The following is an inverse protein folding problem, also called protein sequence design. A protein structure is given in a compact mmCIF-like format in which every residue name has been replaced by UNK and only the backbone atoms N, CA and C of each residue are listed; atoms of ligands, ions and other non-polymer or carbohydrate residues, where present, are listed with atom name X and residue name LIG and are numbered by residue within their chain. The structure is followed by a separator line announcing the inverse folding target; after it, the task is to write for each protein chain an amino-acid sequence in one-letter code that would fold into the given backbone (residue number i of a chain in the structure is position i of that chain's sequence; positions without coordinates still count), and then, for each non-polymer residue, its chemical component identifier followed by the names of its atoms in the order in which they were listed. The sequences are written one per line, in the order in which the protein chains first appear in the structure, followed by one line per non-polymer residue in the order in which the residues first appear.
data_IF_446963961916
#
_entry.id   IF_446963961916
#
_cell.length_a   1.000
_cell.length_b   1.000
_cell.length_c   1.000
_cell.angle_alpha   90.00
_cell.angle_beta   90.00
_cell.angle_gamma   90.00
#
_symmetry.space_group_name_H-M   'P 1'
#
loop_
_entity.id
_entity.type
_entity.pdbx_description
1 polymer ?
#
# COMPACT_ATOMS: atom_id res chain seq x y z
N UNK A 1 1.84 -20.51 14.73
CA UNK A 1 0.81 -18.88 14.23
C UNK A 1 1.56 -18.10 14.17
N UNK A 2 1.70 -17.41 13.16
CA UNK A 2 2.46 -16.34 12.73
C UNK A 2 2.25 -15.16 13.57
N UNK A 3 3.49 -14.67 14.22
CA UNK A 3 3.33 -13.55 15.25
C UNK A 3 3.36 -12.01 14.09
N UNK A 4 2.79 -11.15 14.75
CA UNK A 4 3.32 -9.73 14.06
C UNK A 4 3.52 -8.85 15.29
N UNK A 5 4.24 -7.92 15.07
CA UNK A 5 4.63 -6.46 16.00
C UNK A 5 3.64 -5.10 15.38
N UNK A 6 2.79 -4.71 16.43
CA UNK A 6 2.44 -3.14 16.35
C UNK A 6 3.88 -2.07 17.00
N UNK A 7 3.74 -1.39 16.01
CA UNK A 7 4.65 -0.04 16.13
C UNK A 7 3.48 0.93 15.95
N UNK A 8 3.79 1.81 16.96
CA UNK A 8 3.13 3.28 16.86
C UNK A 8 4.06 4.09 16.65
N UNK A 9 4.12 5.52 15.54
CA UNK A 9 5.09 6.39 15.26
C UNK A 9 3.85 7.92 15.53
N UNK A 10 4.44 8.99 16.13
CA UNK A 10 3.30 9.95 15.87
C UNK A 10 4.06 10.75 15.37
N UNK A 11 3.70 11.27 14.21
CA UNK A 11 4.07 12.89 13.25
C UNK A 11 3.85 13.87 13.52
N UNK A 12 3.92 14.91 14.15
CA UNK A 12 3.50 16.52 13.76
C UNK A 12 3.60 16.74 12.72
N UNK A 13 2.33 17.81 12.13
CA UNK A 13 2.44 18.55 10.66
C UNK A 13 1.45 19.68 11.05
N UNK A 14 2.20 20.94 11.05
CA UNK A 14 1.52 22.24 11.25
C UNK A 14 -0.16 22.33 10.31
N UNK A 15 -0.05 21.47 9.44
CA UNK A 15 -1.44 21.45 8.87
C UNK A 15 -2.42 20.62 9.02
N UNK A 16 -2.26 19.73 9.99
CA UNK A 16 -3.22 18.91 10.90
C UNK A 16 -4.10 19.81 11.69
N UNK A 17 -5.60 19.56 11.59
CA UNK A 17 -6.37 20.32 12.30
C UNK A 17 -6.77 19.60 13.65
N UNK A 18 -6.93 18.13 12.97
CA UNK A 18 -7.38 17.18 13.81
C UNK A 18 -6.76 15.83 13.95
N UNK A 19 -6.24 15.16 14.94
CA UNK A 19 -5.80 14.06 15.02
C UNK A 19 -6.01 13.01 13.95
N UNK A 20 -5.25 12.43 13.00
CA UNK A 20 -5.82 10.98 12.15
C UNK A 20 -4.83 9.95 12.30
N UNK A 21 -5.36 9.02 12.34
CA UNK A 21 -4.74 7.21 12.85
C UNK A 21 -4.79 6.54 10.89
N UNK A 22 -3.60 6.21 10.95
CA UNK A 22 -3.48 5.01 9.85
C UNK A 22 -2.95 4.24 10.00
N UNK A 23 -3.49 2.75 9.65
CA UNK A 23 -2.69 1.61 9.46
C UNK A 23 -2.01 0.89 8.48
N UNK A 24 -1.05 1.23 8.76
CA UNK A 24 -0.03 0.91 7.76
C UNK A 24 0.58 -0.27 7.50
N UNK A 25 0.26 -1.04 6.46
CA UNK A 25 0.18 -2.79 6.17
C UNK A 25 1.44 -2.57 4.78
N UNK A 26 2.77 -3.70 5.52
CA UNK A 26 3.48 -4.40 3.80
C UNK A 26 4.19 -5.64 4.55
N UNK A 27 4.49 -5.86 2.78
CA UNK A 27 5.15 -7.50 2.79
C UNK A 27 4.10 -8.38 3.97
N UNK A 28 3.32 -8.35 3.83
CA UNK A 28 2.40 -9.86 4.41
C UNK A 28 2.45 -11.05 3.94
N UNK A 29 2.89 -11.20 2.59
CA UNK A 29 3.05 -12.20 1.86
C UNK A 29 2.44 -13.57 1.74
N UNK A 30 1.06 -12.87 1.88
CA UNK A 30 -0.06 -14.14 2.02
C UNK A 30 0.09 -14.63 3.30
N UNK A 31 0.26 -13.95 4.44
CA UNK A 31 0.90 -14.49 6.18
C UNK A 31 -0.60 -14.43 6.18
N UNK A 32 -1.06 -14.98 7.38
CA UNK A 32 -2.53 -15.42 8.07
C UNK A 32 -2.02 -15.03 9.65
N UNK A 33 -2.29 -14.40 10.29
CA UNK A 33 -2.49 -13.67 11.83
C UNK A 33 -3.09 -14.53 12.34
N UNK A 34 -3.78 -15.78 12.71
CA UNK A 34 -4.96 -16.39 13.57
C UNK A 34 -5.73 -16.78 12.66
N UNK A 35 -6.75 -17.38 12.80
CA UNK A 35 -8.00 -18.11 11.80
C UNK A 35 -8.33 -17.02 10.87
N UNK A 36 -8.24 -17.25 9.71
CA UNK A 36 -8.55 -15.95 9.01
C UNK A 36 -8.63 -14.18 8.95
N UNK A 37 -7.21 -14.79 9.46
CA UNK A 37 -6.37 -13.20 10.00
C UNK A 37 -7.22 -12.36 11.24
N UNK A 38 -8.12 -13.36 12.03
CA UNK A 38 -8.73 -12.73 13.07
C UNK A 38 -8.15 -11.98 14.06
N UNK A 39 -6.82 -12.11 13.83
CA UNK A 39 -5.92 -11.55 15.06
C UNK A 39 -5.59 -9.72 14.42
N UNK A 40 -4.94 -10.64 13.78
CA UNK A 40 -4.46 -8.86 12.72
C UNK A 40 -6.31 -8.11 12.74
N UNK A 41 -6.95 -8.73 11.68
CA UNK A 41 -8.10 -7.68 11.81
C UNK A 41 -8.72 -7.01 13.22
N UNK A 42 -8.58 -8.32 14.35
CA UNK A 42 -8.88 -7.30 15.85
C UNK A 42 -8.23 -6.29 15.97
N UNK A 43 -7.05 -6.74 15.68
CA UNK A 43 -5.92 -5.14 16.11
C UNK A 43 -6.05 -4.16 15.45
N UNK A 44 -6.24 -3.90 13.97
CA UNK A 44 -6.42 -3.05 13.57
C UNK A 44 -8.18 -2.32 13.93
N UNK A 45 -9.21 -3.06 14.15
CA UNK A 45 -10.24 -2.48 14.94
C UNK A 45 -10.22 -1.96 16.39
N UNK A 46 -9.36 -2.55 16.69
CA UNK A 46 -8.63 -1.69 18.52
C UNK A 46 -8.31 -0.84 18.40
N UNK A 47 -7.30 -0.37 17.32
CA UNK A 47 -6.53 0.80 16.77
C UNK A 47 -7.31 1.65 16.18
N UNK A 48 -8.89 1.45 16.08
CA UNK A 48 -9.24 2.60 14.53
C UNK A 48 -9.19 3.59 14.12
N UNK A 49 -8.46 3.19 12.94
CA UNK A 49 -7.28 4.42 12.26
C UNK A 49 -9.12 4.37 11.69
N UNK A 50 -8.32 5.79 10.79
CA UNK A 50 -9.41 6.65 10.07
C UNK A 50 -8.98 6.03 8.28
N UNK A 51 -7.91 5.43 8.17
CA UNK A 51 -7.56 4.91 7.11
C UNK A 51 -6.22 3.82 7.20
N UNK A 52 -6.47 2.90 5.80
CA UNK A 52 -5.14 1.69 5.97
C UNK A 52 -4.24 2.02 4.52
N UNK A 53 -3.24 1.76 5.16
CA UNK A 53 -1.84 2.35 3.88
C UNK A 53 -1.36 1.10 3.38
N UNK A 54 -1.92 0.45 2.44
CA UNK A 54 -0.87 -1.17 2.30
C UNK A 54 0.27 -0.26 1.09
N UNK A 55 1.18 -0.36 1.43
CA UNK A 55 2.99 0.05 1.12
C UNK A 55 3.71 -1.49 0.07
N UNK A 56 2.36 -1.97 -0.29
CA UNK A 56 3.09 -3.55 -1.58
C UNK A 56 3.57 -4.75 -0.59
N UNK A 57 3.74 -5.53 -1.69
CA UNK A 57 4.14 -6.74 -0.96
C UNK A 57 2.75 -7.76 -0.03
N UNK A 58 1.58 -7.35 -0.79
CA UNK A 58 0.35 -7.95 0.12
C UNK A 58 0.38 -9.59 -0.81
N UNK A 59 1.27 -9.98 -1.36
CA UNK A 59 1.33 -11.48 -2.43
C UNK A 59 2.40 -11.48 -3.01
N UNK A 60 2.68 -13.11 -3.11
CA UNK A 60 3.74 -13.55 -3.58
C UNK A 60 3.68 -13.96 -5.07
N UNK A 61 4.40 -13.56 -6.05
CA UNK A 61 4.36 -13.59 -7.44
C UNK A 61 4.65 -15.09 -7.87
N UNK A 62 5.24 -15.98 -7.00
CA UNK A 62 5.18 -17.31 -7.49
C UNK A 62 4.59 -18.26 -6.85
N UNK A 63 3.55 -17.26 -5.78
CA UNK A 63 2.26 -17.92 -5.15
C UNK A 63 0.81 -17.42 -5.17
N UNK A 64 0.40 -17.89 -6.54
CA UNK A 64 -1.31 -17.46 -6.48
C UNK A 64 -2.25 -17.41 -5.35
N UNK A 65 -1.73 -18.58 -4.50
CA UNK A 65 -2.83 -18.96 -3.15
C UNK A 65 -2.59 -17.76 -2.64
N UNK A 66 -1.65 -16.89 -2.46
CA UNK A 66 -1.56 -15.60 -1.52
C UNK A 66 -2.85 -14.95 -2.05
N UNK A 67 -2.74 -14.74 -3.11
CA UNK A 67 -3.75 -13.60 -3.75
C UNK A 67 -5.57 -13.98 -3.18
N UNK A 68 -5.42 -15.17 -2.75
CA UNK A 68 -7.08 -15.24 -2.24
C UNK A 68 -6.68 -15.03 -0.82
N UNK A 69 -5.12 -15.25 0.16
CA UNK A 69 -5.42 -15.08 1.18
C UNK A 69 -5.32 -13.86 1.66
N UNK A 70 -5.01 -12.54 0.30
CA UNK A 70 -4.90 -10.73 0.42
C UNK A 70 -6.42 -10.41 0.46
N UNK A 71 -6.51 -11.53 -0.60
CA UNK A 71 -8.58 -10.93 -1.21
C UNK A 71 -9.14 -10.89 -0.27
N UNK A 72 -8.99 -12.02 0.88
CA UNK A 72 -9.82 -12.28 1.80
C UNK A 72 -10.13 -10.84 2.98
N UNK A 73 -8.77 -11.13 3.35
CA UNK A 73 -8.49 -9.49 4.26
C UNK A 73 -8.84 -8.34 4.08
N UNK A 74 -8.76 -7.84 2.40
CA UNK A 74 -8.73 -6.96 1.89
C UNK A 74 -10.45 -6.75 1.93
N UNK A 75 -11.00 -7.01 1.41
CA UNK A 75 -12.48 -7.15 1.34
C UNK A 75 -12.96 -7.20 2.17
N UNK A 76 -12.45 -7.85 3.57
CA UNK A 76 -12.65 -7.29 5.29
C UNK A 76 -12.68 -5.91 5.80
N UNK A 77 -11.65 -5.30 5.27
CA UNK A 77 -11.16 -4.49 5.99
C UNK A 77 -11.60 -3.25 5.19
N UNK A 78 -11.45 -3.24 4.09
CA UNK A 78 -12.35 -2.60 2.83
C UNK A 78 -14.33 -2.14 3.40
N UNK A 79 -14.74 -3.14 4.16
CA UNK A 79 -16.17 -2.97 4.89
C UNK A 79 -16.15 -1.56 5.70
N UNK A 80 -15.08 -1.26 6.30
CA UNK A 80 -15.18 -0.53 7.47
C UNK A 80 -14.11 0.95 7.60
N UNK A 81 -13.10 0.96 6.14
CA UNK A 81 -11.95 1.40 6.09
C UNK A 81 -11.55 2.03 5.11
N UNK A 82 -11.85 3.15 4.54
CA UNK A 82 -10.83 3.67 3.22
C UNK A 82 -9.36 2.84 3.02
N UNK A 83 -8.91 2.68 2.11
CA UNK A 83 -8.10 1.69 1.73
C UNK A 83 -7.05 2.17 0.74
N UNK A 84 -5.90 2.49 0.58
CA UNK A 84 -4.84 3.10 -0.47
C UNK A 84 -3.88 1.85 -0.78
N UNK A 85 -3.89 1.56 -1.48
CA UNK A 85 -3.01 0.08 -1.76
C UNK A 85 -2.01 0.68 -3.24
N UNK A 86 -0.59 0.60 -2.61
CA UNK A 86 0.54 1.32 -3.36
C UNK A 86 1.29 -0.61 -3.88
N UNK A 87 1.78 -0.23 -4.78
CA UNK A 87 2.49 -1.85 -5.62
C UNK A 87 3.66 -1.60 -5.04
N UNK A 88 3.67 -2.94 -4.55
CA UNK A 88 5.30 -4.20 -4.05
C UNK A 88 6.32 -4.43 -5.40
N UNK A 89 7.03 -5.30 -5.38
CA UNK A 89 7.61 -5.51 -6.73
C UNK A 89 7.07 -6.88 -6.52
N UNK A 90 6.53 -7.85 -5.86
CA UNK A 90 5.62 -8.53 -6.30
C UNK A 90 4.05 -8.42 -7.17
N UNK A 91 3.66 -7.73 -6.62
CA UNK A 91 2.36 -7.03 -7.51
C UNK A 91 2.83 -6.57 -8.58
N UNK A 92 4.29 -5.53 -8.97
CA UNK A 92 4.77 -5.11 -10.17
C UNK A 92 5.10 -6.55 -11.14
N UNK A 93 6.01 -7.22 -10.53
CA UNK A 93 5.67 -8.49 -11.44
C UNK A 93 4.72 -9.33 -11.65
N UNK A 94 3.60 -9.41 -10.55
CA UNK A 94 2.37 -10.50 -11.66
C UNK A 94 1.60 -9.41 -12.65
N UNK A 95 1.69 -7.87 -12.36
CA UNK A 95 1.22 -7.42 -13.43
C UNK A 95 1.94 -7.51 -14.74
N UNK A 96 3.23 -7.63 -14.54
CA UNK A 96 4.01 -8.21 -16.09
C UNK A 96 3.29 -9.02 -16.79
N UNK A 97 3.57 -8.66 -18.19
CA UNK A 97 3.01 -9.29 -19.26
C UNK A 97 3.38 -10.82 -19.30
N UNK A 98 4.97 -10.63 -18.96
CA UNK A 98 5.33 -11.95 -18.91
C UNK A 98 4.60 -12.95 -18.24
N UNK A 99 4.44 -12.67 -16.87
CA UNK A 99 4.20 -13.25 -15.89
C UNK A 99 3.01 -14.26 -15.68
N UNK A 100 3.25 -15.47 -15.66
CA UNK A 100 2.43 -16.27 -15.71
C UNK A 100 0.97 -16.35 -15.03
N UNK A 101 1.16 -15.71 -13.73
CA UNK A 101 -0.14 -15.30 -12.98
C UNK A 101 -0.65 -13.91 -13.12
N UNK A 102 -0.51 -13.41 -14.41
CA UNK A 102 -0.76 -12.03 -14.86
C UNK A 102 -2.39 -11.92 -15.03
N UNK A 103 -3.37 -12.73 -15.32
CA UNK A 103 -4.25 -13.01 -15.61
C UNK A 103 -5.10 -12.97 -13.87
N UNK A 104 -5.04 -13.84 -13.30
CA UNK A 104 -5.14 -13.54 -11.78
C UNK A 104 -5.00 -12.46 -10.88
N UNK A 105 -3.89 -11.68 -11.18
CA UNK A 105 -3.62 -10.73 -10.55
C UNK A 105 -4.22 -9.75 -11.27
N UNK A 106 -4.63 -9.81 -12.25
CA UNK A 106 -5.87 -8.59 -12.86
C UNK A 106 -6.79 -9.14 -12.30
N UNK A 107 -7.34 -9.67 -12.34
CA UNK A 107 -8.82 -10.42 -11.57
C UNK A 107 -8.76 -9.59 -10.25
N UNK A 108 -7.70 -10.03 -9.65
CA UNK A 108 -8.18 -9.93 -7.93
C UNK A 108 -7.70 -8.26 -7.64
N UNK A 109 -7.03 -7.62 -8.55
CA UNK A 109 -7.20 -5.87 -8.66
C UNK A 109 -8.33 -5.46 -8.88
N UNK A 110 -8.68 -6.36 -10.01
CA UNK A 110 -10.60 -5.29 -10.76
C UNK A 110 -11.57 -5.43 -9.39
N UNK A 111 -11.62 -6.95 -8.96
CA UNK A 111 -12.05 -7.17 -7.77
C UNK A 111 -11.99 -6.20 -6.30
N UNK A 112 -10.84 -6.32 -5.92
CA UNK A 112 -10.19 -5.02 -4.82
C UNK A 112 -10.74 -3.56 -5.45
N UNK A 113 -10.66 -3.56 -6.75
CA UNK A 113 -11.01 -1.87 -6.86
C UNK A 113 -12.42 -1.80 -6.85
N UNK A 114 -13.41 -2.81 -7.38
CA UNK A 114 -14.89 -2.86 -6.72
C UNK A 114 -15.12 -2.47 -5.82
N UNK A 115 -15.13 -3.23 -4.83
CA UNK A 115 -14.76 -2.65 -3.24
C UNK A 115 -14.59 -1.97 -2.98
N UNK A 116 -14.24 -0.87 -3.38
CA UNK A 116 -13.89 0.81 -2.58
C UNK A 116 -12.00 0.82 -2.62
N UNK A 117 -11.12 -0.29 -2.98
CA UNK A 117 -9.97 0.12 -3.04
C UNK A 117 -9.40 0.80 -3.65
N UNK A 118 -8.36 1.82 -3.48
CA UNK A 118 -7.72 2.48 -4.53
C UNK A 118 -6.44 2.58 -4.06
N UNK A 119 -6.28 1.74 -5.83
CA UNK A 119 -4.65 1.24 -6.11
C UNK A 119 -3.81 2.48 -6.46
N UNK A 120 -2.91 2.88 -6.71
CA UNK A 120 -1.90 3.88 -6.52
C UNK A 120 -0.79 3.36 -6.89
N UNK A 121 -0.53 3.32 -8.78
CA UNK A 121 0.17 3.06 -9.45
C UNK A 121 1.17 4.29 -9.99
N UNK A 122 1.89 4.99 -9.59
CA UNK A 122 2.47 6.45 -10.03
C UNK A 122 0.85 7.05 -10.00
N UNK A 123 -0.19 7.20 -9.25
CA UNK A 123 -1.00 7.76 -8.82
C UNK A 123 -1.13 8.50 -7.56
N UNK A 124 -2.14 9.34 -7.59
CA UNK A 124 -2.49 10.11 -6.32
C UNK A 124 -3.94 10.15 -6.36
N UNK A 125 -4.06 9.83 -4.86
CA UNK A 125 -5.54 10.16 -4.77
C UNK A 125 -5.49 11.28 -3.37
N UNK A 126 -7.34 12.12 -3.30
CA UNK A 126 -7.22 12.86 -3.05
C UNK A 126 -7.99 12.56 -1.57
N UNK A 127 -7.97 12.58 -0.10
CA UNK A 127 -8.92 12.09 0.63
C UNK A 127 -8.93 13.56 1.88
N UNK A 128 -10.26 13.39 2.44
CA UNK A 128 -10.68 14.09 3.66
C UNK A 128 -10.81 13.33 5.15
N UNK A 129 -10.02 13.39 5.78
CA UNK A 129 -10.28 12.89 7.17
C UNK A 129 -9.99 12.99 8.03
N UNK A 130 -11.25 13.41 9.13
CA UNK A 130 -10.89 14.40 10.14
C UNK A 130 -11.39 15.58 10.50
N UNK A 131 -11.63 16.00 8.92
CA UNK A 131 -11.59 17.72 8.41
C UNK A 131 -10.31 18.05 7.97
N UNK A 132 -9.43 17.02 8.14
CA UNK A 132 -7.71 17.79 7.20
C UNK A 132 -7.53 17.18 5.26
N UNK A 133 -7.07 17.56 5.24
CA UNK A 133 -6.59 17.01 3.25
C UNK A 133 -5.61 16.44 3.14
N UNK A 134 -5.73 15.61 2.58
CA UNK A 134 -4.84 14.59 2.36
C UNK A 134 -4.30 14.22 0.91
N UNK A 135 -3.66 14.21 0.20
CA UNK A 135 -3.08 13.44 -0.78
C UNK A 135 -2.49 12.13 -0.98
N UNK A 136 -2.60 10.82 -0.93
CA UNK A 136 -1.87 9.90 -0.57
C UNK A 136 -1.38 9.17 -2.34
N UNK A 137 0.05 9.22 -2.56
CA UNK A 137 0.48 9.05 -3.28
C UNK A 137 1.22 7.92 -3.57
N UNK A 138 1.41 7.13 -4.50
CA UNK A 138 1.36 5.99 -4.35
C UNK A 138 2.92 5.51 -5.54
N UNK A 139 3.85 5.23 -5.59
CA UNK A 139 4.91 5.12 -6.14
C UNK A 139 5.29 3.36 -6.41
N UNK A 140 5.08 3.45 -7.81
CA UNK A 140 5.36 1.92 -8.65
C UNK A 140 6.87 2.23 -9.57
N UNK A 141 8.27 1.83 -9.08
CA UNK A 141 9.48 1.68 -9.84
C UNK A 141 8.89 0.73 -10.86
N UNK A 142 9.88 1.03 -11.89
CA UNK A 142 10.26 0.23 -13.08
C UNK A 142 10.70 -0.79 -12.38
N UNK A 143 10.98 -2.41 -13.00
CA UNK A 143 11.40 -3.56 -12.47
C UNK A 143 12.79 -3.89 -12.01
N UNK A 144 13.85 -2.85 -12.82
CA UNK A 144 14.89 -2.40 -12.84
C UNK A 144 15.82 -1.72 -11.40
N UNK A 145 14.58 -1.26 -11.14
CA UNK A 145 15.15 -0.95 -9.23
C UNK A 145 15.06 -1.81 -8.24
N UNK A 146 14.53 -3.18 -9.01
CA UNK A 146 14.28 -3.95 -7.54
C UNK A 146 15.67 -5.31 -7.98
N UNK A 147 16.09 -4.85 -8.91
CA UNK A 147 17.81 -5.78 -9.54
C UNK A 147 18.40 -5.55 -8.43
N UNK A 148 19.03 -6.96 -8.09
CA UNK A 148 20.41 -6.51 -7.53
C UNK A 148 21.29 -7.57 -8.17
N UNK A 149 22.52 -7.37 -7.78
CA UNK A 149 23.33 -5.70 -6.85
C UNK A 149 23.18 -4.29 -7.27
N UNK A 150 22.55 -4.12 -8.52
CA UNK A 150 23.03 -3.31 -9.49
C UNK A 150 21.55 -2.23 -9.82
N UNK A 151 20.48 -1.64 -8.72
CA UNK A 151 19.78 -1.07 -8.61
C UNK A 151 19.98 0.42 -9.36
N UNK A 152 19.47 1.11 -10.41
CA UNK A 152 19.43 2.50 -10.23
C UNK A 152 19.08 3.66 -8.84
N UNK A 153 19.91 4.67 -9.26
CA UNK A 153 19.72 5.55 -7.97
C UNK A 153 18.06 6.16 -8.88
N UNK A 154 17.60 6.38 -8.04
CA UNK A 154 15.99 7.41 -8.19
C UNK A 154 16.13 9.17 -7.99
N UNK A 155 16.05 9.75 -8.60
CA UNK A 155 17.09 11.04 -8.76
C UNK A 155 15.16 11.96 -8.70
N UNK A 156 15.76 13.40 -7.83
CA UNK A 156 14.70 13.84 -7.80
C UNK A 156 13.45 14.53 -9.34
N UNK A 157 14.62 14.40 -9.88
CA UNK A 157 13.99 14.16 -11.73
C UNK A 157 13.06 13.58 -12.17
N UNK A 158 13.82 11.86 -11.43
CA UNK A 158 12.87 10.73 -12.04
C UNK A 158 11.25 10.67 -11.20
N UNK A 159 11.49 10.96 -9.80
CA UNK A 159 10.62 10.54 -8.92
C UNK A 159 9.14 11.78 -9.49
N UNK A 160 10.00 13.15 -9.97
CA UNK A 160 8.56 14.40 -10.52
C UNK A 160 8.51 13.85 -12.15
N UNK A 161 9.18 13.25 -12.33
CA UNK A 161 8.67 12.19 -13.87
C UNK A 161 7.25 11.72 -13.43
N UNK A 162 7.25 10.55 -12.64
CA UNK A 162 7.08 9.39 -12.07
C UNK A 162 5.28 10.04 -11.18
N UNK A 163 6.00 11.11 -10.57
CA UNK A 163 4.82 11.16 -9.62
C UNK A 163 4.47 12.80 -9.93
N UNK A 164 4.71 13.65 -9.98
CA UNK A 164 4.53 15.13 -10.28
C UNK A 164 4.78 15.86 -9.13
N UNK A 165 5.03 16.82 -8.96
CA UNK A 165 5.08 17.96 -7.95
C UNK A 165 4.26 17.31 -6.59
N UNK A 166 4.23 17.45 -5.13
CA UNK A 166 3.38 17.22 -4.17
C UNK A 166 2.17 18.81 -4.46
N UNK A 167 1.38 18.39 -3.72
CA UNK A 167 0.13 19.20 -3.88
C UNK A 167 0.24 20.54 -2.62
N UNK A 168 0.85 21.76 -2.73
CA UNK A 168 0.99 22.38 -1.73
C UNK A 168 0.40 22.67 -0.49
N UNK A 169 -0.89 22.75 -0.57
CA UNK A 169 -1.99 23.17 0.00
C UNK A 169 -2.64 22.19 0.94
N UNK A 170 -2.23 20.55 0.58
CA UNK A 170 -2.71 19.33 0.97
C UNK A 170 -1.17 18.67 2.15
N UNK A 171 -1.45 17.57 2.87
CA UNK A 171 -0.77 16.68 3.50
C UNK A 171 -0.38 15.97 3.34
N UNK A 172 0.70 15.95 1.87
CA UNK A 172 1.01 14.14 1.07
C UNK A 172 1.88 13.11 2.33
N UNK A 173 1.31 12.33 1.50
CA UNK A 173 1.37 10.94 1.95
C UNK A 173 2.37 10.44 0.57
N UNK A 174 3.82 9.92 1.00
CA UNK A 174 4.11 9.09 -0.44
C UNK A 174 4.27 7.60 0.34
N UNK A 175 3.49 6.67 -0.84
CA UNK A 175 3.34 5.14 -0.17
C UNK A 175 4.24 4.25 -1.13
N UNK A 176 5.58 4.36 -0.89
CA UNK A 176 6.84 3.53 -1.26
C UNK A 176 7.33 2.33 -0.72
N UNK A 177 6.93 1.24 -1.62
CA UNK A 177 7.68 -0.37 -1.09
C UNK A 177 9.38 -0.25 -0.56
N UNK A 178 10.04 0.20 -1.30
CA UNK A 178 10.74 0.17 -0.88
C UNK A 178 11.48 1.48 -0.65
N UNK A 179 11.65 1.40 1.48
CA UNK A 179 12.58 2.72 1.74
C UNK A 179 13.55 3.26 1.34
N UNK A 180 14.52 2.65 0.85
CA UNK A 180 15.94 3.41 -0.16
C UNK A 180 15.20 4.28 -1.02
N UNK A 181 14.16 4.40 -1.43
CA UNK A 181 13.51 5.29 -2.34
C UNK A 181 12.73 6.76 -1.76
N UNK A 182 12.24 6.08 -0.34
CA UNK A 182 11.23 7.68 0.48
C UNK A 182 12.22 8.59 0.61
N UNK A 183 13.51 8.70 0.75
CA UNK A 183 14.32 9.70 1.09
C UNK A 183 14.95 10.51 -0.58
N UNK A 184 14.78 10.49 -1.39
CA UNK A 184 15.29 11.07 -2.37
C UNK A 184 14.38 12.71 -2.38
#
# INVERSE_FOLDING_TARGET
MEKFRTATYEVHNPKIKKSVRFAVLADLHGSIFGEENSALLKKIQENAPDAILLAGDMVVRMDPSTLETARKLLCTLAKNFPIFYAMGNHETKMKAKEHIYRNEYLEYQAELKQKGICFLANEKSKVVLAGNSFVVNGLELPLEYYHKPFSPKLTSEKMEELMGKPDPEAINILLAHNPKYGRT
#
